data_IF_120067389918
#
_entry.id   IF_120067389918
#
_cell.length_a   1.000
_cell.length_b   1.000
_cell.length_c   1.000
_cell.angle_alpha   90.00
_cell.angle_beta   90.00
_cell.angle_gamma   90.00
#
_symmetry.space_group_name_H-M   'P 1'
#
loop_
_entity.id
_entity.type
_entity.pdbx_description
1 polymer ?
#
# COMPACT_ATOMS: atom_id res chain seq x y z
N UNK A 1 22.48 10.02 24.73
CA UNK A 1 21.88 8.44 23.75
C UNK A 1 20.54 8.78 23.70
N UNK A 2 20.05 8.96 23.00
CA UNK A 2 18.62 9.18 22.57
C UNK A 2 18.10 8.41 21.68
N UNK A 3 16.54 8.35 21.69
CA UNK A 3 16.22 7.07 21.14
C UNK A 3 15.05 7.69 20.23
N UNK A 4 15.13 7.91 18.44
CA UNK A 4 14.39 7.97 17.26
C UNK A 4 13.48 7.13 16.98
N UNK A 5 12.03 7.98 16.30
CA UNK A 5 11.41 6.64 15.42
C UNK A 5 12.00 6.13 14.11
N UNK A 6 11.71 4.95 13.98
CA UNK A 6 12.39 4.87 12.67
C UNK A 6 11.71 5.37 11.57
N UNK A 7 11.81 5.85 10.71
CA UNK A 7 11.16 6.92 9.74
C UNK A 7 9.97 5.74 8.83
N UNK A 8 10.59 4.82 8.68
CA UNK A 8 9.92 3.47 7.94
C UNK A 8 8.69 2.42 9.33
N UNK A 9 8.92 2.31 10.14
CA UNK A 9 8.32 1.19 11.06
C UNK A 9 7.70 2.04 12.35
N UNK A 10 8.38 2.61 12.13
CA UNK A 10 7.68 3.64 13.88
C UNK A 10 8.33 3.01 14.55
N UNK A 11 8.95 2.21 14.88
CA UNK A 11 9.65 1.53 15.90
C UNK A 11 11.30 2.26 16.77
N UNK A 12 11.13 2.37 18.05
CA UNK A 12 12.38 3.26 18.56
C UNK A 12 13.33 2.69 18.34
N UNK A 13 14.53 3.76 17.78
CA UNK A 13 15.80 3.00 17.91
C UNK A 13 16.88 3.99 17.68
N UNK A 14 18.36 3.65 18.01
CA UNK A 14 19.22 4.40 18.42
C UNK A 14 19.37 5.83 17.55
N UNK A 15 19.69 6.92 18.24
CA UNK A 15 19.80 8.05 17.69
C UNK A 15 21.01 8.15 16.39
N UNK A 16 22.08 7.11 16.48
CA UNK A 16 23.18 6.64 16.24
C UNK A 16 23.05 5.21 14.83
N UNK A 17 21.43 5.26 14.98
CA UNK A 17 21.59 3.99 13.64
C UNK A 17 21.55 4.60 12.10
N UNK A 18 22.66 3.96 12.07
CA UNK A 18 23.05 3.59 9.91
C UNK A 18 21.74 2.83 9.62
N UNK A 19 21.58 2.13 10.36
CA UNK A 19 20.59 1.02 9.93
C UNK A 19 19.50 0.41 11.07
N UNK A 20 18.11 0.41 10.66
CA UNK A 20 17.19 -0.06 11.45
C UNK A 20 16.96 -1.68 11.81
N UNK A 21 17.50 -2.26 13.09
CA UNK A 21 17.69 -3.41 13.38
C UNK A 21 16.14 -4.15 13.14
N UNK A 22 14.72 -3.48 12.87
CA UNK A 22 13.76 -4.20 12.91
C UNK A 22 13.46 -4.17 11.95
N UNK A 23 13.25 -3.69 11.01
CA UNK A 23 13.24 -3.35 9.92
C UNK A 23 13.63 -3.51 8.31
N UNK A 24 14.97 -3.53 9.17
CA UNK A 24 16.42 -3.34 8.09
C UNK A 24 16.17 -1.78 7.50
N UNK A 25 15.64 -0.86 7.33
CA UNK A 25 15.95 0.70 6.65
C UNK A 25 16.77 1.27 6.87
N UNK A 26 17.46 1.49 5.62
CA UNK A 26 19.01 2.44 5.78
C UNK A 26 18.59 3.65 4.95
N UNK A 27 18.44 4.86 5.49
CA UNK A 27 18.48 6.12 4.77
C UNK A 27 19.93 6.50 3.21
N UNK A 28 19.65 6.96 2.62
CA UNK A 28 20.20 7.50 1.70
C UNK A 28 21.85 7.19 1.54
N UNK A 29 22.17 7.77 2.51
CA UNK A 29 23.58 7.65 3.16
C UNK A 29 23.48 6.58 4.27
N UNK A 30 24.60 5.50 3.83
CA UNK A 30 25.13 4.73 4.60
C UNK A 30 25.84 4.67 5.53
N UNK A 31 26.74 5.98 5.89
CA UNK A 31 27.83 5.80 6.66
C UNK A 31 27.61 7.26 7.45
N UNK A 32 26.05 7.58 7.42
CA UNK A 32 25.38 8.95 8.51
C UNK A 32 24.24 8.02 9.26
N UNK A 33 23.90 8.33 10.06
CA UNK A 33 22.78 8.33 11.14
C UNK A 33 21.96 8.19 10.77
N UNK A 34 20.59 7.36 10.20
CA UNK A 34 19.26 7.92 10.18
C UNK A 34 18.72 9.07 10.66
N UNK A 35 18.66 9.74 12.16
CA UNK A 35 18.12 10.59 12.62
C UNK A 35 18.90 12.10 12.13
N UNK A 36 19.74 11.99 11.23
CA UNK A 36 20.50 13.15 10.69
C UNK A 36 19.80 13.51 9.22
N UNK A 37 19.15 12.63 8.84
CA UNK A 37 18.68 12.24 7.19
C UNK A 37 17.17 12.36 6.94
N UNK A 38 16.68 11.28 7.57
CA UNK A 38 15.37 10.89 7.75
C UNK A 38 14.73 11.41 9.20
N UNK A 39 12.91 11.85 8.89
CA UNK A 39 12.74 12.24 10.57
C UNK A 39 11.04 11.34 9.88
N UNK A 40 10.96 10.82 10.99
CA UNK A 40 9.91 10.08 11.12
C UNK A 40 8.91 11.25 10.87
N UNK A 41 8.07 11.26 9.89
CA UNK A 41 6.50 12.27 10.15
C UNK A 41 5.48 11.43 10.19
N UNK A 42 4.32 11.64 11.32
CA UNK A 42 3.50 11.26 11.42
C UNK A 42 2.50 11.72 10.37
N UNK A 43 2.00 10.73 9.16
CA UNK A 43 1.08 10.91 7.87
C UNK A 43 -0.10 10.45 8.30
N UNK A 44 -1.05 11.26 8.99
CA UNK A 44 -2.45 10.81 9.26
C UNK A 44 -2.52 10.11 8.20
N UNK A 45 -3.56 8.95 8.90
CA UNK A 45 -3.95 7.69 7.88
C UNK A 45 -5.37 8.08 8.33
N UNK A 46 -6.06 9.04 6.80
CA UNK A 46 -7.47 8.58 6.55
C UNK A 46 -8.51 7.40 6.81
N UNK A 47 -8.73 7.21 7.28
CA UNK A 47 -9.74 5.96 7.45
C UNK A 47 -11.12 6.84 6.72
N UNK A 48 -11.26 6.35 5.63
CA UNK A 48 -12.38 6.63 4.97
C UNK A 48 -13.55 5.81 4.21
N UNK A 49 -14.61 5.40 4.78
CA UNK A 49 -15.55 4.55 3.92
C UNK A 49 -16.04 5.18 2.86
N UNK A 50 -16.34 4.00 1.46
CA UNK A 50 -16.57 4.69 0.19
C UNK A 50 -18.28 4.10 0.71
N UNK A 51 -18.51 5.57 1.14
CA UNK A 51 -20.39 4.81 1.30
C UNK A 51 -21.22 4.64 0.01
N UNK A 52 -20.59 5.37 -1.02
CA UNK A 52 -21.38 5.06 -2.66
C UNK A 52 -20.25 5.61 -3.23
N UNK A 53 -20.40 4.85 -4.23
CA UNK A 53 -19.60 4.81 -5.78
C UNK A 53 -20.65 5.78 -6.29
N UNK A 54 -20.16 6.80 -6.38
CA UNK A 54 -20.97 7.39 -7.69
C UNK A 54 -19.97 8.00 -8.97
N UNK A 55 -19.44 7.35 -9.76
CA UNK A 55 -18.86 7.52 -11.27
C UNK A 55 -19.68 8.73 -11.73
N UNK A 56 -18.56 9.32 -11.88
CA UNK A 56 -19.17 10.73 -12.89
C UNK A 56 -19.12 10.48 -14.10
N UNK A 57 -20.79 9.32 -14.79
CA UNK A 57 -20.83 8.93 -16.29
C UNK A 57 -20.38 9.76 -17.38
N UNK A 58 -20.15 11.42 -17.35
CA UNK A 58 -19.48 11.93 -18.41
C UNK A 58 -18.38 11.80 -18.76
N UNK A 59 -17.32 11.64 -17.68
CA UNK A 59 -15.70 11.41 -17.48
C UNK A 59 -15.35 9.94 -18.27
N UNK A 60 -16.33 9.28 -18.15
CA UNK A 60 -15.92 7.50 -18.07
C UNK A 60 -15.99 7.63 -19.32
N UNK A 61 -14.50 7.41 -19.93
CA UNK A 61 -13.87 7.04 -20.96
C UNK A 61 -13.95 5.40 -21.56
N UNK A 62 -15.41 5.49 -22.49
CA UNK A 62 -16.11 3.66 -22.96
C UNK A 62 -14.51 3.39 -23.46
N UNK A 63 -14.52 2.30 -22.49
CA UNK A 63 -13.85 1.26 -22.75
C UNK A 63 -13.41 0.44 -24.86
N UNK A 64 -12.65 0.27 -25.07
CA UNK A 64 -12.31 -0.35 -26.35
C UNK A 64 -13.23 -1.45 -26.08
N UNK A 65 -13.86 -2.52 -27.42
CA UNK A 65 -14.22 -4.10 -27.11
C UNK A 65 -13.17 -4.74 -27.09
N UNK A 66 -11.82 -4.62 -27.87
CA UNK A 66 -10.79 -5.44 -27.73
C UNK A 66 -10.37 -5.58 -25.88
N UNK A 67 -10.27 -4.16 -25.15
CA UNK A 67 -10.26 -4.10 -23.62
C UNK A 67 -10.99 -4.71 -23.04
N UNK A 68 -12.05 -4.33 -22.96
CA UNK A 68 -13.40 -5.16 -22.15
C UNK A 68 -13.12 -6.77 -22.67
N UNK A 69 -13.56 -6.71 -23.62
CA UNK A 69 -12.82 -8.63 -24.21
C UNK A 69 -11.57 -9.03 -23.18
N UNK A 70 -11.08 -8.80 -23.47
CA UNK A 70 -9.16 -8.82 -22.44
C UNK A 70 -9.42 -8.86 -21.47
N UNK A 71 -10.59 -8.03 -20.24
CA UNK A 71 -11.07 -7.69 -19.08
C UNK A 71 -11.77 -9.43 -18.68
N UNK A 72 -13.07 -9.13 -19.83
CA UNK A 72 -13.59 -10.29 -19.65
C UNK A 72 -13.18 -11.36 -19.03
N UNK A 73 -11.84 -11.87 -20.36
CA UNK A 73 -11.60 -13.37 -20.09
C UNK A 73 -10.52 -13.67 -18.93
N UNK A 74 -10.14 -12.08 -18.73
CA UNK A 74 -8.81 -12.46 -17.48
C UNK A 74 -9.66 -12.24 -16.24
N UNK A 75 -10.59 -11.79 -15.65
CA UNK A 75 -11.37 -11.78 -14.42
C UNK A 75 -12.77 -12.24 -14.55
N UNK A 76 -13.58 -12.83 -15.88
CA UNK A 76 -14.50 -13.21 -15.85
C UNK A 76 -14.98 -14.08 -14.83
N UNK A 77 -13.99 -14.92 -14.44
CA UNK A 77 -13.59 -16.51 -13.85
C UNK A 77 -13.16 -15.56 -12.43
N UNK A 78 -14.15 -16.40 -11.44
CA UNK A 78 -13.92 -16.37 -10.15
C UNK A 78 -12.48 -17.11 -9.35
N UNK A 79 -12.52 -18.40 -10.01
CA UNK A 79 -10.86 -19.11 -9.85
C UNK A 79 -10.17 -18.08 -10.76
N UNK A 80 -9.94 -17.51 -11.67
CA UNK A 80 -8.81 -16.69 -12.00
C UNK A 80 -8.47 -15.39 -10.87
N UNK A 81 -9.81 -14.89 -10.50
CA UNK A 81 -9.33 -13.90 -9.56
C UNK A 81 -8.78 -14.29 -8.12
N UNK A 82 -9.16 -15.57 -7.77
CA UNK A 82 -8.77 -16.03 -6.80
C UNK A 82 -7.35 -16.05 -6.71
N UNK A 83 -6.87 -17.09 -8.14
CA UNK A 83 -5.61 -17.42 -8.57
C UNK A 83 -4.46 -16.16 -8.85
N UNK A 84 -5.20 -15.22 -9.55
CA UNK A 84 -4.09 -13.71 -10.02
C UNK A 84 -3.93 -13.00 -8.99
N UNK A 85 -5.12 -12.61 -8.23
CA UNK A 85 -5.22 -11.32 -7.28
C UNK A 85 -6.02 -11.74 -6.18
N UNK A 86 -5.37 -12.76 -5.10
CA UNK A 86 -5.67 -13.47 -4.09
C UNK A 86 -5.88 -12.60 -2.91
N UNK A 87 -5.02 -11.20 -2.74
CA UNK A 87 -5.52 -10.32 -1.59
C UNK A 87 -6.74 -9.55 -2.25
N UNK A 88 -7.60 -9.37 -3.62
CA UNK A 88 -8.77 -9.09 -3.69
C UNK A 88 -9.89 -10.05 -3.45
N UNK A 89 -9.40 -11.15 -3.79
CA UNK A 89 -10.71 -12.55 -3.72
C UNK A 89 -10.81 -12.40 -2.01
N UNK A 90 -9.60 -12.88 -1.12
CA UNK A 90 -9.99 -12.86 0.12
C UNK A 90 -11.12 -11.32 1.13
N UNK A 91 -10.87 -10.28 0.23
CA UNK A 91 -11.88 -9.12 0.56
C UNK A 91 -13.10 -9.21 0.37
N UNK A 92 -13.06 -9.92 -0.97
CA UNK A 92 -14.53 -10.09 -1.63
C UNK A 92 -14.83 -10.95 -0.90
N UNK A 93 -14.63 -12.20 -0.71
CA UNK A 93 -15.08 -13.75 -0.34
C UNK A 93 -15.52 -13.27 1.45
N UNK A 94 -14.82 -12.58 2.09
CA UNK A 94 -15.29 -12.66 3.35
C UNK A 94 -16.04 -11.89 3.74
N UNK A 95 -17.00 -11.10 2.53
CA UNK A 95 -18.52 -10.76 3.32
C UNK A 95 -19.38 -11.43 3.11
N UNK A 96 -19.77 -13.13 2.67
CA UNK A 96 -20.37 -14.06 2.84
C UNK A 96 -20.85 -14.55 4.36
N UNK A 97 -20.09 -14.68 5.29
CA UNK A 97 -20.26 -15.60 6.62
C UNK A 97 -21.22 -14.40 7.19
#
# INVERSE_FOLDING_TARGET
>A
MSLILCPECGTKISDRATKCPHCGFQSADAERPISEQDKYEIVPIFEYDIEEWKPNRGDLSVISYEDNKSLIEYFGSWETIQVKLPAIAEVIGGYGE
#
